data_IF_937096415123
#
_entry.id   IF_937096415123
#
_cell.length_a   1.000
_cell.length_b   1.000
_cell.length_c   1.000
_cell.angle_alpha   90.00
_cell.angle_beta   90.00
_cell.angle_gamma   90.00
#
_symmetry.space_group_name_H-M   'P 1'
#
loop_
_entity.id
_entity.type
_entity.pdbx_description
1 polymer ?
#
# COMPACT_ATOMS: atom_id res chain seq x y z
N UNK A 1 -5.54 -29.79 9.56
CA UNK A 1 -5.69 -27.86 9.20
C UNK A 1 -4.94 -28.01 7.59
N UNK A 2 -5.93 -28.13 6.95
CA UNK A 2 -5.91 -28.22 5.37
C UNK A 2 -5.18 -26.76 5.13
N UNK A 3 -4.03 -26.09 4.88
CA UNK A 3 -3.20 -25.10 4.33
C UNK A 3 -3.85 -25.51 3.08
N UNK A 4 -4.94 -24.38 2.29
CA UNK A 4 -4.84 -24.31 0.95
C UNK A 4 -4.43 -22.86 0.62
N UNK A 5 -2.99 -23.27 -0.11
CA UNK A 5 -2.93 -22.44 -1.10
C UNK A 5 -4.05 -22.31 -1.77
N UNK A 6 -4.99 -20.97 -2.75
CA UNK A 6 -5.36 -21.03 -3.67
C UNK A 6 -4.86 -21.32 -5.05
N UNK A 7 -5.12 -23.06 -5.33
CA UNK A 7 -4.47 -23.38 -6.30
C UNK A 7 -5.93 -23.40 -7.16
N UNK A 8 -5.75 -21.67 -7.73
CA UNK A 8 -6.64 -21.90 -9.14
C UNK A 8 -5.97 -22.85 -9.99
N UNK A 9 -7.34 -23.82 -10.45
CA UNK A 9 -7.10 -24.80 -11.19
C UNK A 9 -5.99 -24.78 -12.41
N UNK A 10 -5.16 -26.07 -12.01
CA UNK A 10 -3.97 -26.32 -12.53
C UNK A 10 -3.81 -26.24 -14.22
N UNK A 11 -3.36 -24.95 -14.61
CA UNK A 11 -2.98 -24.54 -15.44
C UNK A 11 -1.35 -25.56 -16.05
N UNK A 12 -2.01 -26.31 -16.69
CA UNK A 12 -0.97 -27.16 -17.72
C UNK A 12 -0.56 -26.41 -18.87
N UNK A 13 0.42 -25.88 -18.80
CA UNK A 13 1.17 -25.35 -19.55
C UNK A 13 2.83 -26.10 -19.61
N UNK A 14 2.59 -26.82 -20.72
CA UNK A 14 4.19 -27.75 -21.14
C UNK A 14 5.37 -26.57 -21.32
N UNK A 15 6.06 -26.44 -20.50
CA UNK A 15 7.37 -25.12 -21.17
C UNK A 15 8.41 -26.31 -20.20
N UNK A 16 9.19 -27.28 -21.66
CA UNK A 16 10.37 -27.65 -21.34
C UNK A 16 11.85 -27.08 -20.54
N UNK A 17 11.63 -27.19 -19.11
CA UNK A 17 12.77 -26.57 -18.72
C UNK A 17 13.78 -27.62 -18.99
N UNK A 18 15.33 -26.71 -19.88
CA UNK A 18 16.25 -27.14 -19.77
C UNK A 18 17.19 -27.04 -18.29
N UNK A 19 17.70 -27.62 -18.04
CA UNK A 19 18.75 -27.76 -17.04
C UNK A 19 19.72 -27.35 -17.41
N UNK A 20 20.51 -26.04 -16.24
CA UNK A 20 21.36 -25.57 -16.42
C UNK A 20 22.33 -25.96 -15.17
N UNK A 21 23.18 -26.26 -15.32
CA UNK A 21 24.26 -26.78 -14.01
C UNK A 21 24.54 -25.72 -13.28
N UNK A 22 24.51 -25.69 -11.65
CA UNK A 22 25.28 -24.63 -10.72
C UNK A 22 26.53 -24.57 -10.98
N UNK A 23 27.41 -23.68 -11.10
CA UNK A 23 28.46 -23.42 -10.42
C UNK A 23 28.70 -23.25 -8.98
N UNK A 24 29.49 -23.73 -8.02
CA UNK A 24 29.68 -23.62 -6.61
C UNK A 24 31.48 -22.70 -6.84
N UNK A 25 31.31 -21.45 -6.76
CA UNK A 25 32.82 -20.58 -6.31
C UNK A 25 32.67 -20.43 -4.85
N UNK A 26 33.67 -20.81 -4.54
CA UNK A 26 34.34 -20.98 -3.17
C UNK A 26 34.65 -19.83 -2.34
N UNK A 27 34.33 -19.51 -0.76
CA UNK A 27 34.59 -18.54 -0.09
C UNK A 27 36.11 -18.40 -0.12
N UNK A 28 36.64 -16.95 -0.10
CA UNK A 28 37.86 -16.74 0.65
C UNK A 28 37.71 -15.53 1.76
N UNK A 29 38.53 -15.91 2.78
CA UNK A 29 38.19 -14.95 4.19
C UNK A 29 39.67 -14.26 3.41
N UNK A 30 39.21 -13.05 4.20
CA UNK A 30 40.67 -12.11 4.47
C UNK A 30 39.99 -11.19 5.42
N UNK A 31 40.51 -11.17 6.96
CA UNK A 31 40.72 -10.12 7.73
C UNK A 31 41.54 -9.06 6.96
N UNK A 32 41.36 -7.23 7.22
CA UNK A 32 42.36 -7.04 8.24
C UNK A 32 42.05 -5.32 7.85
N UNK A 33 42.12 -4.28 8.91
CA UNK A 33 42.16 -2.95 9.07
C UNK A 33 40.78 -1.81 9.19
N UNK A 34 41.10 -1.67 10.14
CA UNK A 34 40.49 -0.71 10.57
C UNK A 34 41.18 1.24 10.31
N UNK A 35 40.26 1.90 10.12
CA UNK A 35 40.36 3.25 10.12
C UNK A 35 40.42 3.80 8.79
N UNK A 36 40.00 5.28 8.44
CA UNK A 36 39.33 6.23 9.30
C UNK A 36 38.16 6.64 9.15
N UNK A 37 37.19 7.21 9.68
CA UNK A 37 36.34 8.62 9.49
C UNK A 37 36.24 9.26 8.17
N UNK A 38 35.26 8.59 7.19
CA UNK A 38 34.93 9.13 6.18
C UNK A 38 34.11 10.16 6.48
N UNK A 39 34.29 11.31 6.68
CA UNK A 39 33.35 12.22 6.32
C UNK A 39 32.83 12.13 4.86
N UNK A 40 31.51 11.73 4.70
CA UNK A 40 30.69 11.38 3.80
C UNK A 40 30.57 12.98 3.24
N UNK A 41 31.87 13.47 2.52
CA UNK A 41 31.70 14.36 1.41
C UNK A 41 31.28 14.11 0.07
N UNK A 42 29.88 13.77 -0.05
CA UNK A 42 29.72 14.03 -1.82
C UNK A 42 28.42 14.97 -1.46
N UNK A 43 28.84 16.58 -1.37
CA UNK A 43 28.07 17.65 -2.36
C UNK A 43 27.76 16.71 -3.51
N UNK A 44 26.81 15.97 -4.03
CA UNK A 44 26.76 16.03 -5.30
C UNK A 44 26.42 17.33 -5.96
N UNK A 45 27.69 18.14 -6.64
CA UNK A 45 27.51 19.06 -7.15
C UNK A 45 26.51 19.19 -8.30
N UNK A 46 25.54 19.94 -7.95
CA UNK A 46 24.06 19.95 -8.35
C UNK A 46 24.36 21.66 -7.46
N UNK A 47 24.53 22.86 -8.66
CA UNK A 47 24.54 24.26 -8.36
C UNK A 47 23.10 24.39 -8.29
N UNK A 48 23.06 25.28 -6.93
CA UNK A 48 21.91 25.82 -6.76
C UNK A 48 21.08 26.23 -7.42
N UNK A 49 19.88 25.37 -8.31
CA UNK A 49 18.89 25.85 -9.38
C UNK A 49 17.81 26.96 -8.36
N UNK A 50 18.37 27.68 -7.21
CA UNK A 50 17.84 28.24 -6.25
C UNK A 50 16.75 29.29 -6.06
N UNK A 51 15.95 29.50 -7.58
CA UNK A 51 14.83 30.32 -7.49
C UNK A 51 14.09 29.81 -8.88
N UNK A 52 14.67 29.06 -10.25
CA UNK A 52 13.84 29.13 -11.42
C UNK A 52 13.12 27.61 -11.67
N UNK A 53 13.86 26.36 -10.56
CA UNK A 53 13.73 25.30 -11.15
C UNK A 53 12.66 24.45 -10.47
N UNK A 54 11.65 25.31 -9.48
CA UNK A 54 10.46 24.13 -9.19
C UNK A 54 8.95 24.14 -9.96
N UNK A 55 9.87 22.93 -10.92
CA UNK A 55 8.55 21.83 -11.20
C UNK A 55 8.33 20.79 -11.24
N UNK A 56 7.71 20.28 -10.69
CA UNK A 56 7.08 19.19 -10.47
C UNK A 56 7.68 17.83 -11.07
N UNK A 57 8.85 18.00 -12.55
CA UNK A 57 9.05 17.21 -13.22
C UNK A 57 7.83 17.43 -14.13
N UNK A 58 6.93 18.27 -14.05
CA UNK A 58 5.64 18.00 -14.72
C UNK A 58 4.07 16.73 -14.02
N UNK A 59 4.49 16.65 -12.59
CA UNK A 59 3.64 15.74 -12.12
C UNK A 59 2.24 16.38 -12.15
N UNK A 60 1.37 15.72 -12.24
CA UNK A 60 0.01 16.51 -12.19
C UNK A 60 -0.84 16.08 -10.82
N UNK A 61 -1.48 17.21 -10.57
CA UNK A 61 -1.90 17.29 -9.00
C UNK A 61 -3.31 16.19 -9.80
N UNK A 62 -3.58 15.32 -8.28
CA UNK A 62 -4.67 14.33 -8.48
C UNK A 62 -3.99 12.70 -8.83
N UNK A 63 -2.74 13.14 -9.36
CA UNK A 63 -2.53 11.57 -10.16
C UNK A 63 -2.16 10.40 -9.20
N UNK A 64 -2.04 8.95 -9.69
CA UNK A 64 -1.25 8.40 -9.07
C UNK A 64 0.21 8.84 -8.46
N UNK A 65 1.37 9.47 -9.36
CA UNK A 65 2.19 10.00 -9.10
C UNK A 65 2.51 10.71 -8.49
N UNK A 66 1.56 12.24 -8.15
CA UNK A 66 1.90 12.97 -6.79
C UNK A 66 1.41 11.97 -5.29
N UNK A 67 0.14 11.01 -5.77
CA UNK A 67 0.12 10.14 -4.02
C UNK A 67 1.01 9.82 -3.88
N UNK A 68 2.07 9.15 -5.01
CA UNK A 68 3.61 8.23 -4.78
C UNK A 68 4.38 8.73 -4.12
N UNK A 69 4.39 10.10 -4.43
CA UNK A 69 5.81 11.27 -3.71
C UNK A 69 5.32 11.98 -3.00
N UNK A 70 4.00 12.08 -2.45
CA UNK A 70 3.48 12.67 -1.03
C UNK A 70 3.75 11.11 0.28
N UNK A 71 3.56 10.29 -0.29
CA UNK A 71 3.76 8.69 0.42
C UNK A 71 5.34 8.55 0.63
N UNK A 72 5.99 9.46 -0.43
CA UNK A 72 7.24 8.92 0.03
C UNK A 72 8.00 10.22 1.05
N UNK A 73 7.30 11.47 0.66
CA UNK A 73 7.75 12.35 1.46
C UNK A 73 7.22 12.49 3.01
N UNK A 74 6.16 11.88 3.43
CA UNK A 74 5.42 11.58 4.34
C UNK A 74 5.99 10.37 5.17
N UNK A 75 6.72 9.51 4.85
CA UNK A 75 7.11 8.10 5.03
C UNK A 75 8.35 8.24 6.27
N UNK A 76 7.84 7.85 7.39
CA UNK A 76 8.42 8.19 8.75
C UNK A 76 9.72 7.12 9.49
N UNK A 77 9.54 5.86 8.35
CA UNK A 77 10.41 5.04 8.33
C UNK A 77 11.95 5.32 7.23
N UNK A 78 11.80 5.98 6.60
CA UNK A 78 12.31 7.01 5.74
C UNK A 78 13.33 7.84 6.56
N UNK A 79 14.30 7.33 7.32
CA UNK A 79 15.16 8.26 8.05
C UNK A 79 16.10 9.17 7.25
N UNK A 80 17.12 9.92 8.17
CA UNK A 80 18.08 10.55 7.72
C UNK A 80 19.22 9.62 6.53
N UNK A 81 19.19 8.37 6.54
CA UNK A 81 20.22 7.27 5.84
C UNK A 81 19.41 6.84 4.78
N UNK A 82 18.44 6.21 5.02
CA UNK A 82 17.35 6.08 3.79
C UNK A 82 16.85 6.98 2.85
N UNK A 83 16.67 8.23 3.24
CA UNK A 83 16.74 9.18 2.59
C UNK A 83 18.12 9.72 1.80
N UNK A 84 18.85 9.68 1.90
CA UNK A 84 20.17 9.91 0.89
C UNK A 84 20.53 8.29 0.17
N UNK A 85 20.72 7.48 1.20
CA UNK A 85 21.31 6.28 0.01
C UNK A 85 20.46 5.78 -0.69
N UNK A 86 18.77 5.51 -0.05
CA UNK A 86 18.20 5.02 -1.15
C UNK A 86 17.24 5.32 -1.81
N UNK A 87 16.68 6.63 -1.56
CA UNK A 87 16.17 7.75 -2.32
C UNK A 87 16.90 8.54 -2.93
N UNK A 88 18.40 9.23 -2.58
CA UNK A 88 19.13 9.42 -3.29
C UNK A 88 18.98 11.59 -3.23
N UNK A 89 18.72 11.70 -2.18
CA UNK A 89 17.68 12.53 -1.91
C UNK A 89 19.08 13.77 -0.97
N UNK A 90 19.29 15.05 -1.25
CA UNK A 90 19.96 15.76 -1.33
C UNK A 90 20.09 15.96 0.10
N UNK A 91 20.88 16.37 0.75
CA UNK A 91 21.20 17.07 2.45
C UNK A 91 20.84 17.88 2.52
N UNK A 92 20.06 18.90 1.79
CA UNK A 92 19.24 20.27 2.14
C UNK A 92 17.63 19.79 2.36
N UNK A 93 17.65 18.75 1.24
CA UNK A 93 16.27 18.10 1.32
C UNK A 93 16.01 17.77 2.39
N UNK A 94 16.35 16.54 2.47
CA UNK A 94 16.92 15.93 3.79
C UNK A 94 16.48 16.21 5.03
N UNK A 95 17.14 17.17 4.87
CA UNK A 95 16.91 18.58 6.59
C UNK A 95 15.92 18.81 6.53
N UNK A 96 15.03 19.58 5.39
CA UNK A 96 14.06 20.45 4.84
C UNK A 96 12.77 19.32 5.63
N UNK A 97 12.52 17.81 4.85
CA UNK A 97 11.76 16.88 4.92
C UNK A 97 11.52 16.98 6.24
N UNK A 98 12.47 16.09 7.21
CA UNK A 98 12.56 15.89 8.41
C UNK A 98 12.38 16.78 9.05
N UNK A 99 12.65 17.94 9.53
CA UNK A 99 12.32 19.85 10.02
C UNK A 99 10.63 19.53 9.75
N UNK A 100 10.38 19.89 8.62
CA UNK A 100 8.91 19.67 8.61
C UNK A 100 8.13 18.39 8.99
N UNK A 101 8.18 17.33 8.88
CA UNK A 101 7.85 16.75 9.19
C UNK A 101 7.29 16.64 11.03
N UNK A 102 8.66 16.76 11.96
CA UNK A 102 8.72 17.05 13.26
C UNK A 102 8.16 17.94 13.54
N UNK A 103 7.43 18.92 13.31
CA UNK A 103 6.43 19.87 13.30
C UNK A 103 7.23 20.91 13.86
N UNK A 104 6.45 22.31 14.63
CA UNK A 104 7.44 22.93 15.61
C UNK A 104 7.49 22.93 16.92
N UNK A 105 7.12 21.79 17.37
CA UNK A 105 7.43 21.32 19.22
C UNK A 105 7.72 19.90 19.04
N UNK A 106 8.46 19.33 20.15
CA UNK A 106 9.08 18.18 20.26
C UNK A 106 8.06 17.29 20.24
N UNK A 107 6.17 17.38 20.37
CA UNK A 107 5.38 16.30 20.57
C UNK A 107 5.06 15.47 19.11
N UNK A 108 4.84 14.50 19.02
CA UNK A 108 3.80 14.04 17.83
C UNK A 108 2.69 14.45 17.37
N UNK A 109 2.11 14.70 18.22
CA UNK A 109 0.74 15.89 17.89
C UNK A 109 0.68 17.26 17.07
N UNK A 110 1.99 17.78 17.02
CA UNK A 110 2.56 18.80 16.34
C UNK A 110 2.87 18.40 14.86
N UNK A 111 3.50 16.94 14.58
CA UNK A 111 4.26 16.20 13.40
C UNK A 111 3.28 16.92 11.97
N UNK A 112 4.07 17.71 11.34
CA UNK A 112 3.82 18.38 10.20
C UNK A 112 3.48 16.88 8.67
N UNK A 113 2.16 16.84 8.16
CA UNK A 113 1.78 16.12 7.22
C UNK A 113 2.15 16.94 5.80
N UNK A 114 2.94 16.52 4.68
CA UNK A 114 2.44 17.12 2.98
C UNK A 114 1.15 16.69 2.58
N UNK A 115 0.51 17.20 2.09
CA UNK A 115 -1.11 16.92 1.88
C UNK A 115 -1.28 17.42 0.26
N UNK A 116 -0.35 18.29 -0.15
CA UNK A 116 -0.11 18.69 -1.59
C UNK A 116 1.86 19.03 -2.45
N UNK A 117 1.65 18.28 -3.24
CA UNK A 117 3.34 18.52 -3.80
C UNK A 117 3.64 20.29 -3.78
N UNK A 118 2.30 21.17 -3.90
CA UNK A 118 2.43 22.86 -3.88
C UNK A 118 3.38 22.97 -2.02
N UNK A 119 3.00 22.30 -1.19
CA UNK A 119 3.36 22.17 0.22
C UNK A 119 4.40 21.88 -0.01
N UNK A 120 4.97 20.70 -0.29
CA UNK A 120 6.26 20.25 -0.94
C UNK A 120 7.35 20.83 -1.31
N UNK A 121 6.79 21.31 -2.39
CA UNK A 121 7.84 22.36 -3.04
C UNK A 121 8.41 23.38 -2.48
N UNK A 122 7.79 24.06 -1.58
CA UNK A 122 8.41 25.50 -0.81
C UNK A 122 9.23 25.15 0.25
N UNK A 123 9.28 23.48 0.46
CA UNK A 123 10.72 23.04 1.13
C UNK A 123 12.07 23.38 0.59
N UNK A 124 13.37 23.75 1.62
CA UNK A 124 14.52 23.55 0.86
C UNK A 124 14.61 22.60 0.31
N UNK A 125 15.48 22.74 -1.08
CA UNK A 125 16.51 21.50 -1.94
C UNK A 125 15.07 20.68 -2.87
N UNK A 126 13.80 20.87 -2.80
CA UNK A 126 13.07 20.37 -3.73
C UNK A 126 12.65 20.66 -4.60
N UNK A 127 14.01 20.28 -5.81
CA UNK A 127 13.88 20.50 -6.71
C UNK A 127 13.45 19.61 -7.79
N UNK A 128 13.62 19.43 -9.60
CA UNK A 128 12.98 18.74 -10.45
C UNK A 128 14.00 17.64 -9.96
N UNK A 129 15.35 17.45 -9.94
CA UNK A 129 16.12 16.55 -9.39
C UNK A 129 15.38 15.23 -8.60
N UNK A 130 14.92 16.33 -7.11
CA UNK A 130 14.46 15.62 -6.23
C UNK A 130 12.78 15.05 -6.55
N UNK A 131 12.02 15.31 -7.40
CA UNK A 131 11.06 14.97 -7.69
C UNK A 131 11.23 13.54 -8.64
N UNK A 132 12.43 13.65 -9.78
CA UNK A 132 12.63 12.50 -10.55
C UNK A 132 13.15 11.57 -9.27
N UNK A 133 14.17 11.52 -8.47
CA UNK A 133 14.70 10.80 -7.25
C UNK A 133 13.66 9.54 -6.51
N UNK A 134 12.47 10.36 -5.91
CA UNK A 134 11.41 10.49 -5.03
C UNK A 134 10.79 9.30 -6.37
N UNK A 135 10.14 10.01 -7.16
CA UNK A 135 9.44 9.31 -8.22
C UNK A 135 10.14 7.95 -8.52
N UNK A 136 11.28 7.63 -8.81
CA UNK A 136 11.65 6.64 -8.89
C UNK A 136 12.20 5.84 -7.93
N UNK A 137 12.01 6.27 -6.91
CA UNK A 137 12.36 5.21 -5.55
C UNK A 137 10.78 4.70 -5.28
N UNK A 138 9.87 5.52 -5.28
CA UNK A 138 8.20 5.67 -5.16
C UNK A 138 7.84 4.49 -6.36
N UNK A 139 8.24 4.41 -7.24
CA UNK A 139 7.98 3.20 -8.15
C UNK A 139 8.56 2.23 -7.73
N UNK A 140 10.09 2.01 -7.33
CA UNK A 140 10.70 0.62 -6.99
C UNK A 140 10.19 0.06 -6.20
N UNK A 141 9.37 0.72 -5.16
CA UNK A 141 9.07 0.32 -3.53
C UNK A 141 7.52 0.01 -3.67
N UNK A 142 6.88 0.62 -4.22
CA UNK A 142 5.45 0.04 -4.68
C UNK A 142 4.64 1.20 -3.65
N UNK A 143 4.73 2.37 -4.23
CA UNK A 143 4.00 3.49 -3.31
C UNK A 143 3.46 3.84 -4.48
N UNK A 144 3.15 3.98 -6.05
CA UNK A 144 2.54 3.97 -6.65
C UNK A 144 1.55 3.08 -7.34
N UNK A 145 0.02 3.80 -7.43
CA UNK A 145 -0.89 2.78 -7.84
C UNK A 145 -1.17 2.66 -9.15
N UNK A 146 0.31 2.11 -9.71
CA UNK A 146 -0.03 2.08 -11.45
C UNK A 146 0.93 0.96 -11.99
N UNK A 147 1.04 -0.24 -10.67
CA UNK A 147 2.06 -1.57 -11.49
C UNK A 147 1.67 -2.18 -12.24
N UNK A 148 1.97 -3.30 -12.79
CA UNK A 148 1.63 -4.58 -13.39
C UNK A 148 0.84 -5.05 -11.98
N UNK A 149 -0.57 -5.68 -12.85
CA UNK A 149 -1.29 -6.42 -12.37
C UNK A 149 -0.27 -8.22 -12.17
N UNK A 150 -0.81 -8.88 -11.07
CA UNK A 150 0.51 -10.04 -10.93
C UNK A 150 -0.41 -11.20 -10.63
N UNK A 151 -0.52 -12.38 -11.08
CA UNK A 151 -1.08 -13.87 -10.83
C UNK A 151 -1.53 -13.39 -9.48
N UNK A 152 -2.65 -13.89 -9.19
CA UNK A 152 -3.41 -14.20 -7.49
C UNK A 152 -3.28 -15.60 -7.19
N UNK A 153 -2.10 -15.76 -7.20
CA UNK A 153 -1.06 -16.87 -6.62
C UNK A 153 -0.46 -17.12 -5.19
N UNK A 154 -0.66 -15.67 -4.95
CA UNK A 154 0.87 -14.92 -3.71
C UNK A 154 -0.28 -15.48 -2.25
N UNK A 155 -2.09 -15.51 -1.96
CA UNK A 155 -2.65 -15.35 -1.28
C UNK A 155 -2.63 -16.71 -0.20
N UNK A 156 -2.52 -16.80 1.21
CA UNK A 156 -2.46 -18.03 2.21
C UNK A 156 -3.42 -17.88 2.60
N UNK A 157 -4.79 -19.05 2.64
CA UNK A 157 -5.96 -18.98 3.47
C UNK A 157 -5.90 -20.58 4.21
N UNK A 158 -6.58 -20.18 5.60
CA UNK A 158 -6.00 -21.71 6.01
C UNK A 158 -8.00 -21.88 6.78
N UNK A 159 -8.15 -23.32 6.74
CA UNK A 159 -9.97 -22.94 6.91
C UNK A 159 -9.45 -24.40 7.43
N UNK A 160 -9.95 -24.43 8.39
CA UNK A 160 -10.42 -25.53 10.05
C UNK A 160 -11.13 -26.81 8.80
N UNK A 161 -10.04 -27.76 9.01
CA UNK A 161 -11.55 -29.26 9.22
C UNK A 161 -12.02 -28.91 10.15
N UNK A 162 -13.27 -30.08 9.20
CA UNK A 162 -14.12 -31.45 10.06
C UNK A 162 -15.26 -30.01 10.90
N UNK A 163 -15.51 -29.15 10.25
CA UNK A 163 -16.45 -27.91 10.73
C UNK A 163 -17.68 -28.78 11.00
N UNK A 164 -17.97 -29.97 10.39
CA UNK A 164 -19.64 -30.37 10.92
C UNK A 164 -20.64 -29.53 9.73
N UNK A 165 -20.20 -28.52 9.32
CA UNK A 165 -21.21 -27.32 8.38
C UNK A 165 -20.11 -26.55 7.42
N UNK A 166 -20.52 -26.20 6.42
CA UNK A 166 -19.88 -25.35 5.34
C UNK A 166 -18.99 -24.00 5.72
N UNK A 167 -18.22 -24.04 5.56
CA UNK A 167 -17.13 -23.02 5.96
C UNK A 167 -18.10 -21.57 5.45
N UNK A 168 -17.62 -20.20 6.57
CA UNK A 168 -18.05 -18.95 6.88
C UNK A 168 -17.05 -18.51 6.31
N UNK A 169 -17.20 -17.03 6.08
CA UNK A 169 -16.00 -16.51 6.46
C UNK A 169 -15.24 -15.69 7.55
N UNK A 170 -16.02 -16.60 8.50
CA UNK A 170 -15.31 -16.81 10.06
C UNK A 170 -14.36 -17.91 10.59
N UNK A 171 -14.88 -18.61 9.67
CA UNK A 171 -13.84 -19.21 10.26
C UNK A 171 -12.47 -19.80 8.94
N UNK A 172 -12.62 -18.71 8.14
CA UNK A 172 -10.99 -18.46 7.32
C UNK A 172 -10.40 -17.89 7.95
N UNK A 173 -8.98 -18.13 8.03
CA UNK A 173 -7.72 -17.30 8.72
C UNK A 173 -6.57 -16.96 7.44
N UNK A 174 -6.93 -15.61 7.35
CA UNK A 174 -5.63 -15.43 6.52
C UNK A 174 -3.93 -15.13 6.77
N UNK A 175 -3.52 -16.51 6.28
CA UNK A 175 -2.13 -16.02 6.52
C UNK A 175 -0.84 -14.83 6.09
N UNK A 176 -1.45 -15.10 4.57
CA UNK A 176 -1.00 -14.09 3.59
C UNK A 176 -2.18 -13.62 2.71
N UNK A 177 -2.02 -12.51 2.56
CA UNK A 177 -2.99 -11.58 1.42
C UNK A 177 -2.29 -11.91 -0.36
N UNK A 178 -3.09 -11.68 -0.86
CA UNK A 178 -2.60 -11.88 -2.45
C UNK A 178 -1.47 -10.78 -2.91
N UNK A 179 -0.68 -9.67 -1.90
CA UNK A 179 0.41 -9.17 -2.15
C UNK A 179 1.81 -10.22 -1.27
N UNK A 180 1.37 -11.25 -0.71
CA UNK A 180 2.19 -12.00 0.24
C UNK A 180 2.63 -11.62 1.46
N UNK A 181 2.02 -10.15 1.93
CA UNK A 181 2.16 -10.27 3.02
C UNK A 181 1.45 -10.74 4.19
N UNK A 182 1.89 -10.81 5.12
CA UNK A 182 1.05 -11.25 6.59
C UNK A 182 0.03 -10.20 6.86
N UNK A 183 -1.02 -10.46 7.83
CA UNK A 183 -2.16 -8.99 7.95
C UNK A 183 -0.70 -8.34 9.10
N UNK A 184 -0.58 -8.43 9.70
CA UNK A 184 0.30 -7.55 10.76
C UNK A 184 1.67 -6.66 9.83
N UNK A 185 1.81 -7.39 8.55
CA UNK A 185 3.29 -6.75 7.61
C UNK A 185 2.37 -5.68 6.91
N UNK A 186 1.05 -6.06 6.81
CA UNK A 186 0.04 -5.37 5.70
C UNK A 186 -0.23 -3.99 6.83
N UNK A 187 -0.41 -4.19 7.77
CA UNK A 187 -0.72 -2.93 8.80
C UNK A 187 0.72 -2.26 9.32
N UNK A 188 1.62 -2.92 9.13
CA UNK A 188 2.48 -2.15 9.19
C UNK A 188 3.00 -0.79 8.12
N UNK A 189 2.86 -1.37 6.81
CA UNK A 189 2.93 -0.64 5.18
C UNK A 189 1.88 0.33 5.57
N UNK A 190 0.28 -0.41 6.23
CA UNK A 190 -1.02 0.57 5.80
C UNK A 190 -0.30 1.89 7.08
N UNK A 191 -0.28 1.34 8.11
CA UNK A 191 -0.20 2.16 9.45
C UNK A 191 1.17 3.63 9.09
N UNK A 192 2.03 3.52 8.34
CA UNK A 192 3.27 3.89 8.15
C UNK A 192 3.23 4.62 6.88
N UNK A 193 1.46 4.56 6.02
CA UNK A 193 0.76 5.78 5.11
C UNK A 193 -0.30 6.49 5.84
N UNK A 194 -0.47 6.38 7.29
CA UNK A 194 -1.16 7.39 7.86
C UNK A 194 -0.74 8.62 7.94
N UNK A 195 -1.79 9.75 7.27
CA UNK A 195 -0.85 10.97 7.56
C UNK A 195 -1.02 12.05 8.55
N UNK A 196 -1.67 11.41 9.54
CA UNK A 196 -1.99 12.08 10.64
C UNK A 196 -1.53 11.67 12.18
N UNK A 197 -0.66 12.02 12.69
CA UNK A 197 -0.84 11.75 14.55
C UNK A 197 -2.10 10.92 14.78
N UNK A 198 -2.35 9.37 15.39
CA UNK A 198 -2.77 8.88 15.76
C UNK A 198 -2.54 8.41 17.56
N UNK A 199 -3.06 8.95 18.50
CA UNK A 199 -3.78 8.69 20.24
C UNK A 199 -3.02 7.04 19.89
N UNK A 200 -2.11 6.64 20.77
CA UNK A 200 -1.75 5.57 21.01
C UNK A 200 -2.81 4.57 21.49
N UNK A 201 -3.90 5.24 22.30
CA UNK A 201 -4.98 4.35 22.88
C UNK A 201 -6.07 4.21 21.51
N UNK A 202 -5.89 4.63 20.37
CA UNK A 202 -6.61 4.17 19.52
C UNK A 202 -6.07 2.94 18.56
N UNK A 203 -4.34 3.05 18.80
CA UNK A 203 -3.49 1.92 18.13
C UNK A 203 -4.47 0.44 18.21
N UNK A 204 -4.74 0.13 18.88
CA UNK A 204 -5.46 -1.10 19.33
C UNK A 204 -6.69 -1.44 19.09
N UNK A 205 -7.68 -0.57 18.74
CA UNK A 205 -8.67 -0.20 18.12
C UNK A 205 -8.21 -0.23 16.31
N UNK A 206 -7.29 0.33 16.05
CA UNK A 206 -7.17 0.81 14.55
C UNK A 206 -6.47 -0.45 13.75
N UNK A 207 -5.72 -1.12 14.85
CA UNK A 207 -5.32 -2.52 14.31
C UNK A 207 -6.15 -3.60 14.02
N UNK A 208 -6.91 -3.59 15.15
CA UNK A 208 -8.34 -4.56 15.04
C UNK A 208 -9.36 -4.39 13.78
N UNK A 209 -9.45 -3.27 13.62
CA UNK A 209 -10.19 -2.85 12.85
C UNK A 209 -9.58 -2.71 11.07
N UNK A 210 -8.39 -3.05 10.92
CA UNK A 210 -7.26 -3.20 9.77
C UNK A 210 -7.05 -4.97 9.89
N UNK A 211 -7.05 -5.63 11.02
CA UNK A 211 -7.24 -6.82 10.49
C UNK A 211 -8.42 -7.73 10.43
N UNK A 212 -9.67 -7.09 10.61
CA UNK A 212 -10.64 -7.48 9.92
C UNK A 212 -10.90 -7.07 8.49
N UNK A 213 -10.67 -5.82 8.25
CA UNK A 213 -11.07 -5.06 6.87
C UNK A 213 -10.01 -5.49 5.81
N UNK A 214 -8.94 -6.51 6.16
CA UNK A 214 -7.65 -7.38 5.35
C UNK A 214 -8.30 -8.93 5.09
N UNK A 215 -8.71 -8.73 6.28
CA UNK A 215 -9.39 -10.55 6.18
C UNK A 215 -10.59 -10.26 5.06
N UNK A 216 -11.44 -9.26 5.08
CA UNK A 216 -13.10 -9.04 4.41
C UNK A 216 -12.44 -9.01 3.11
N UNK A 217 -11.14 -8.04 2.82
CA UNK A 217 -10.89 -7.71 1.70
C UNK A 217 -9.88 -8.83 0.76
N UNK A 218 -9.21 -9.68 1.47
CA UNK A 218 -8.49 -11.31 1.14
C UNK A 218 -9.49 -12.03 0.50
N UNK A 219 -10.84 -12.15 1.03
CA UNK A 219 -11.49 -12.75 1.13
C UNK A 219 -12.50 -12.46 -0.19
N UNK A 220 -12.50 -11.45 -0.31
CA UNK A 220 -13.93 -11.19 -1.29
C UNK A 220 -12.85 -11.01 -2.47
N UNK A 221 -11.59 -10.62 -2.46
CA UNK A 221 -10.14 -10.96 -3.95
C UNK A 221 -10.15 -12.67 -4.04
N UNK A 222 -10.43 -12.99 -3.28
CA UNK A 222 -10.59 -14.66 -3.62
C UNK A 222 -11.72 -14.91 -4.07
N UNK A 223 -12.92 -14.65 -3.62
CA UNK A 223 -14.03 -15.10 -4.00
C UNK A 223 -14.06 -14.79 -6.20
N UNK A 224 -13.84 -13.38 -6.26
CA UNK A 224 -13.60 -13.02 -7.75
C UNK A 224 -12.46 -13.87 -8.75
N UNK A 225 -11.47 -14.32 -8.20
CA UNK A 225 -11.28 -15.12 -8.82
C UNK A 225 -11.71 -16.57 -9.02
N UNK A 226 -12.23 -17.05 -7.89
CA UNK A 226 -13.02 -18.45 -7.94
C UNK A 226 -14.03 -18.80 -9.00
N UNK A 227 -13.84 -19.91 -10.08
CA UNK A 227 -14.74 -20.04 -11.20
C UNK A 227 -16.27 -20.30 -10.71
N UNK A 228 -16.99 -19.64 -11.51
CA UNK A 228 -18.22 -19.57 -11.74
C UNK A 228 -19.03 -19.20 -9.77
N UNK A 229 -18.16 -18.23 -9.28
CA UNK A 229 -18.44 -17.50 -8.16
C UNK A 229 -19.97 -16.60 -8.32
N UNK A 230 -20.63 -16.41 -7.51
CA UNK A 230 -21.21 -15.33 -7.56
C UNK A 230 -20.69 -14.10 -8.04
N UNK A 231 -19.48 -13.58 -7.44
CA UNK A 231 -18.99 -12.40 -7.19
C UNK A 231 -18.25 -12.64 -8.78
N UNK A 232 -17.63 -13.64 -9.16
CA UNK A 232 -17.13 -13.40 -10.54
C UNK A 232 -18.07 -13.24 -11.67
N UNK A 233 -19.06 -13.73 -11.73
CA UNK A 233 -20.36 -13.46 -12.58
C UNK A 233 -21.09 -12.26 -12.17
N UNK A 234 -21.00 -11.99 -11.11
CA UNK A 234 -21.56 -9.74 -10.83
C UNK A 234 -20.40 -9.33 -11.73
N UNK A 235 -18.86 -9.31 -11.55
CA UNK A 235 -17.78 -8.60 -12.26
C UNK A 235 -18.02 -8.97 -13.90
N UNK A 236 -18.04 -10.09 -13.75
CA UNK A 236 -18.30 -10.24 -15.74
C UNK A 236 -19.53 -9.35 -16.41
N UNK A 237 -20.71 -9.42 -15.68
CA UNK A 237 -21.74 -8.83 -16.10
C UNK A 237 -22.44 -7.37 -16.18
N UNK A 238 -20.63 -6.56 -15.09
CA UNK A 238 -21.50 -5.30 -14.54
C UNK A 238 -20.57 -4.19 -15.75
N UNK A 239 -19.96 -4.89 -17.09
CA UNK A 239 -19.70 -4.02 -18.12
C UNK A 239 -18.78 -3.01 -17.87
N UNK A 240 -17.49 -3.02 -16.75
CA UNK A 240 -17.03 -2.21 -16.28
C UNK A 240 -16.00 -2.17 -17.23
N UNK A 241 -15.44 -0.99 -17.93
CA UNK A 241 -13.76 -0.92 -18.11
C UNK A 241 -12.47 -1.06 -17.20
N UNK A 242 -12.76 -0.70 -16.10
CA UNK A 242 -11.99 -0.88 -14.85
C UNK A 242 -12.66 -1.26 -13.59
N UNK A 243 -12.01 -2.15 -12.95
CA UNK A 243 -12.77 -2.62 -11.45
C UNK A 243 -11.85 -2.43 -10.42
N UNK A 244 -12.34 -1.74 -9.21
CA UNK A 244 -10.95 -1.65 -8.11
C UNK A 244 -11.88 -2.20 -6.69
N UNK A 245 -11.28 -3.09 -6.09
CA UNK A 245 -11.78 -3.23 -4.70
C UNK A 245 -11.43 -2.23 -3.58
N UNK A 246 -11.93 -1.71 -2.54
CA UNK A 246 -11.84 -0.95 -2.03
C UNK A 246 -11.47 -1.83 -1.05
N UNK A 247 -10.75 -1.79 0.01
CA UNK A 247 -10.80 -2.09 1.73
C UNK A 247 -11.01 -0.59 2.67
N UNK A 248 -12.07 -0.62 2.98
CA UNK A 248 -12.01 0.15 3.79
C UNK A 248 -11.39 -0.07 5.37
N UNK A 249 -11.45 1.19 6.50
CA UNK A 249 -11.29 0.94 7.70
C UNK A 249 -12.38 1.33 8.45
N UNK A 250 -12.81 -0.30 8.67
CA UNK A 250 -14.95 -0.45 8.89
C UNK A 250 -14.99 -1.81 9.72
N UNK A 251 -15.64 -1.70 10.68
CA UNK A 251 -15.86 -3.17 10.80
C UNK A 251 -17.59 -4.07 9.93
N UNK A 252 -18.12 -2.99 10.12
CA UNK A 252 -19.40 -4.07 8.91
C UNK A 252 -19.46 -3.98 7.71
N UNK A 253 -19.02 -3.15 6.93
CA UNK A 253 -18.86 -3.10 5.41
C UNK A 253 -17.49 -2.65 5.01
N UNK A 254 -16.21 -3.29 5.33
CA UNK A 254 -15.13 -3.26 4.80
C UNK A 254 -14.80 -3.06 3.52
N UNK A 255 -15.34 -3.79 2.61
CA UNK A 255 -15.08 -3.56 1.51
C UNK A 255 -16.01 -2.93 0.57
N UNK A 256 -15.72 -2.59 -0.63
CA UNK A 256 -16.68 -1.74 -1.52
C UNK A 256 -15.89 -2.35 -3.06
N UNK A 257 -16.65 -1.99 -3.65
CA UNK A 257 -15.60 -2.14 -5.77
C UNK A 257 -16.04 -0.71 -5.87
N UNK A 258 -14.98 -0.60 -6.58
CA UNK A 258 -15.16 0.73 -7.26
C UNK A 258 -14.96 0.32 -8.81
N UNK A 259 -15.98 0.72 -9.41
CA UNK A 259 -16.14 0.27 -11.21
C UNK A 259 -16.14 1.78 -11.98
N UNK A 260 -15.50 2.10 -13.16
CA UNK A 260 -15.44 2.70 -13.89
C UNK A 260 -15.84 2.26 -15.41
N UNK A 261 -16.82 2.85 -16.00
CA UNK A 261 -17.37 2.09 -17.20
C UNK A 261 -16.76 2.88 -18.52
N UNK A 262 -17.36 2.66 -19.39
CA UNK A 262 -16.20 3.12 -20.57
C UNK A 262 -16.60 4.74 -21.24
N UNK A 263 -17.76 5.02 -20.60
CA UNK A 263 -18.65 6.58 -20.73
C UNK A 263 -17.59 7.52 -19.80
N UNK A 264 -16.99 6.45 -18.63
CA UNK A 264 -16.03 7.61 -17.55
C UNK A 264 -16.78 7.74 -16.25
N UNK A 265 -18.04 7.10 -16.41
CA UNK A 265 -18.87 6.98 -15.13
C UNK A 265 -18.09 6.50 -14.20
N UNK A 266 -18.00 6.48 -12.81
CA UNK A 266 -17.51 6.09 -11.74
C UNK A 266 -18.97 5.26 -10.53
N UNK A 267 -18.70 4.65 -10.54
CA UNK A 267 -20.02 3.89 -9.92
C UNK A 267 -19.48 2.62 -8.17
N UNK A 268 -20.19 3.00 -7.40
CA UNK A 268 -19.80 2.35 -6.45
C UNK A 268 -20.67 0.80 -5.69
N UNK A 269 -20.00 -0.31 -5.41
CA UNK A 269 -20.60 -1.33 -5.33
C UNK A 269 -20.54 -2.22 -3.98
N UNK A 270 -21.43 -2.25 -3.19
CA UNK A 270 -21.57 -3.18 -1.70
C UNK A 270 -22.08 -4.25 -1.63
N UNK A 271 -21.54 -5.35 -1.58
CA UNK A 271 -22.10 -6.56 -1.19
C UNK A 271 -23.06 -6.42 -0.26
N UNK A 272 -25.03 -6.74 -0.43
CA UNK A 272 -25.40 -6.85 0.26
C UNK A 272 -26.14 -8.17 0.43
N UNK A 273 -26.31 -8.69 1.37
CA UNK A 273 -26.87 -10.28 1.89
C UNK A 273 -26.36 -11.62 0.83
N UNK A 274 -26.51 -11.74 -0.47
CA UNK A 274 -26.87 -12.91 -1.62
C UNK A 274 -25.48 -11.79 -3.02
N UNK A 275 -26.34 -10.81 -2.87
CA UNK A 275 -25.72 -9.83 -4.42
C UNK A 275 -25.00 -8.58 -4.24
N UNK A 276 -24.68 -7.46 -5.00
CA UNK A 276 -23.89 -6.70 -5.07
C UNK A 276 -24.39 -5.31 -5.38
N UNK A 277 -24.83 -4.74 -4.39
CA UNK A 277 -26.22 -2.83 -4.88
C UNK A 277 -24.58 -2.26 -5.00
N UNK A 278 -25.82 -1.34 -5.86
CA UNK A 278 -24.76 -0.17 -6.04
C UNK A 278 -25.38 1.11 -4.82
N UNK A 279 -23.85 1.93 -4.56
CA UNK A 279 -24.31 3.00 -3.04
C UNK A 279 -23.58 4.25 -3.89
N UNK A 280 -23.98 4.94 -2.69
CA UNK A 280 -22.92 6.21 -2.80
C UNK A 280 -21.48 5.68 -2.61
N UNK A 281 -20.48 6.61 -2.92
CA UNK A 281 -19.21 7.36 -2.96
C UNK A 281 -18.90 6.70 -1.16
N UNK A 282 -18.48 5.37 -0.91
CA UNK A 282 -17.84 5.72 0.57
C UNK A 282 -17.17 6.58 1.36
N UNK A 283 -17.34 7.31 2.40
CA UNK A 283 -17.06 8.10 3.23
C UNK A 283 -15.74 8.00 3.85
N UNK A 284 -15.85 6.72 4.33
CA UNK A 284 -14.81 5.90 4.99
C UNK A 284 -13.60 5.67 4.13
N UNK A 285 -12.57 5.74 5.33
CA UNK A 285 -11.16 5.59 4.64
C UNK A 285 -11.07 4.52 4.03
N UNK A 286 -10.29 4.72 2.73
CA UNK A 286 -9.76 3.73 1.79
C UNK A 286 -8.34 3.28 2.39
N UNK A 287 -8.18 1.82 2.94
CA UNK A 287 -6.62 1.53 3.42
C UNK A 287 -6.13 0.73 2.59
N UNK A 288 -6.93 0.07 1.78
CA UNK A 288 -6.19 -1.09 0.04
C UNK A 288 -7.18 -0.41 -0.38
N UNK A 289 -6.56 -1.15 -1.49
CA UNK A 289 -7.06 -0.51 -3.29
C UNK A 289 -6.59 -1.86 -3.41
N UNK A 290 -7.51 -2.75 -4.58
CA UNK A 290 -6.91 -3.71 -5.99
C UNK A 290 -7.33 -3.65 -7.00
N UNK A 291 -6.54 -2.92 -8.17
CA UNK A 291 -7.31 -3.27 -9.55
C UNK A 291 -7.40 -4.63 -9.55
N UNK A 292 -8.78 -4.90 -9.99
CA UNK A 292 -8.91 -6.65 -10.57
C UNK A 292 -8.80 -6.68 -12.24
N UNK A 293 -7.97 -7.80 -12.41
CA UNK A 293 -8.68 -8.43 -13.42
C UNK A 293 -9.15 -9.97 -14.19
N UNK A 294 -10.28 -10.26 -14.75
CA UNK A 294 -10.39 -11.40 -14.99
C UNK A 294 -9.92 -12.13 -16.13
N UNK A 295 -9.61 -11.07 -16.99
CA UNK A 295 -8.77 -12.19 -18.38
C UNK A 295 -7.38 -10.70 -19.27
N UNK A 296 -6.17 -11.13 -18.69
CA UNK A 296 -5.89 -12.53 -17.40
C UNK A 296 -5.93 -11.83 -16.17
N UNK A 297 -6.35 -13.00 -15.43
CA UNK A 297 -6.39 -13.13 -13.76
C UNK A 297 -5.44 -12.38 -13.06
N UNK A 298 -5.33 -11.21 -12.89
CA UNK A 298 -4.52 -9.90 -12.67
C UNK A 298 -4.98 -9.15 -11.09
N UNK A 299 -3.96 -8.89 -10.01
CA UNK A 299 -4.37 -8.66 -8.75
C UNK A 299 -2.98 -7.18 -8.06
N UNK A 300 -3.34 -6.68 -7.65
CA UNK A 300 -2.49 -5.89 -7.06
C UNK A 300 -2.68 -5.09 -6.17
N UNK A 301 -2.61 -5.49 -5.32
CA UNK A 301 -3.15 -4.89 -3.93
C UNK A 301 -2.07 -3.81 -3.26
N UNK A 302 -2.65 -2.54 -3.04
CA UNK A 302 -2.32 -1.29 -2.62
C UNK A 302 -2.51 -0.75 -1.37
N UNK A 303 -1.86 0.20 -0.71
CA UNK A 303 -2.30 0.37 0.27
C UNK A 303 -1.78 2.13 0.50
N UNK A 304 -2.98 2.48 0.06
CA UNK A 304 -2.61 4.35 -0.06
C UNK A 304 -2.83 5.18 1.24
N UNK A 305 -2.42 6.45 0.87
CA UNK A 305 -2.35 7.19 2.15
C UNK A 305 -3.58 7.33 2.91
N UNK A 306 -3.65 7.32 4.03
CA UNK A 306 -4.93 7.35 4.58
C UNK A 306 -4.89 8.21 6.25
N UNK A 307 -5.82 9.08 6.18
CA UNK A 307 -6.26 9.69 7.56
C UNK A 307 -7.24 10.27 8.21
N UNK A 308 -7.11 10.32 9.72
CA UNK A 308 -8.21 10.81 10.71
C UNK A 308 -8.05 11.39 11.88
N UNK A 309 -8.63 13.04 11.54
CA UNK A 309 -8.37 13.78 12.36
C UNK A 309 -9.46 13.44 13.55
N UNK A 310 -10.29 12.41 13.95
CA UNK A 310 -10.74 12.05 14.87
C UNK A 310 -10.09 11.21 15.44
N UNK A 311 -8.91 10.33 14.88
CA UNK A 311 -8.11 9.75 15.58
C UNK A 311 -6.97 10.63 16.99
N UNK A 312 -6.78 11.81 16.84
CA UNK A 312 -6.03 12.53 17.49
C UNK A 312 -5.92 12.84 18.56
N UNK A 313 -7.26 12.25 18.90
CA UNK A 313 -7.65 12.68 20.61
C UNK A 313 -8.11 10.83 21.14
N UNK A 314 -7.80 10.39 21.98
CA UNK A 314 -8.76 9.42 22.50
C UNK A 314 -9.56 9.15 22.13
N UNK A 315 -10.29 8.01 21.46
CA UNK A 315 -11.93 7.79 21.02
C UNK A 315 -12.78 7.26 22.45
N UNK A 316 -13.03 7.82 23.43
CA UNK A 316 -13.45 7.33 24.29
C UNK A 316 -14.49 5.64 23.91
N UNK A 317 -13.91 4.85 24.57
CA UNK A 317 -14.97 3.86 24.69
C UNK A 317 -16.20 3.79 25.71
N UNK A 318 -17.39 3.93 25.43
CA UNK A 318 -18.48 3.77 26.22
C UNK A 318 -17.93 3.31 27.37
N UNK A 319 -18.35 4.04 28.74
CA UNK A 319 -18.20 3.20 30.03
C UNK A 319 -19.26 2.75 30.30
N UNK A 320 -19.38 1.34 30.54
CA UNK A 320 -20.79 0.96 30.73
C UNK A 320 -20.98 1.63 32.58
N UNK A 321 -22.00 2.06 32.61
CA UNK A 321 -22.74 2.52 33.41
C UNK A 321 -23.56 1.62 33.96
#
# INVERSE_FOLDING_TARGET
MKTVALALASFKNSARLRLVPLVVGALVAGCSAAAPDEELVDELGESEDLVTGKDTAGIVAGSPEEAAILLVANDRALDTTALKSAVKVTATATKSLLAFRAGPTAGPEDDGWFLSLAELDKQRGTTKTFYARVGAYAKANGYVDGGELVAPDRALLEIPDNLGRPPTSNDVRVVKGFDGLTPEQAYTVSRGRSTNYIHPENERLIRETFAFSHKAFTIALGNFFAEDSPPQRFLRGLGASKVVLLGLLRQLTPVAIEATFPDGRVEYYMKKSVDYERVEKPTQRVIMRSPISLEPFGVRVFYPAWGSTNLKGPVSVVVEG
#
